data_IF_793689583458
#
_entry.id   IF_793689583458
#
_cell.length_a   1.000
_cell.length_b   1.000
_cell.length_c   1.000
_cell.angle_alpha   90.00
_cell.angle_beta   90.00
_cell.angle_gamma   90.00
#
_symmetry.space_group_name_H-M   'P 1'
#
loop_
_entity.id
_entity.type
_entity.pdbx_description
1 polymer ?
#
# COMPACT_ATOMS: atom_id res chain seq x y z
N UNK A 1 -26.54 22.87 -53.82
CA UNK A 1 -27.39 24.31 -53.28
C UNK A 1 -27.00 25.06 -54.21
N UNK A 2 -27.80 26.16 -54.76
CA UNK A 2 -27.39 27.80 -55.18
C UNK A 2 -26.51 28.11 -53.94
N UNK A 3 -25.28 28.90 -54.71
CA UNK A 3 -24.61 29.85 -54.14
C UNK A 3 -25.29 31.34 -54.27
N UNK A 4 -24.92 32.19 -53.81
CA UNK A 4 -25.51 33.58 -53.49
C UNK A 4 -24.96 33.86 -55.42
N UNK A 5 -23.78 34.12 -55.33
CA UNK A 5 -23.67 34.08 -56.84
C UNK A 5 -24.39 33.22 -57.86
N UNK A 6 -24.68 31.90 -57.75
CA UNK A 6 -25.62 31.08 -58.76
C UNK A 6 -26.93 32.20 -59.21
N UNK A 7 -27.45 32.89 -57.89
CA UNK A 7 -28.51 33.36 -57.62
C UNK A 7 -28.28 34.96 -58.45
N UNK A 8 -27.07 35.06 -58.36
CA UNK A 8 -27.02 36.55 -59.25
C UNK A 8 -26.61 36.94 -60.38
N UNK A 9 -26.01 35.72 -61.02
CA UNK A 9 -25.67 35.31 -62.03
C UNK A 9 -26.97 34.79 -62.89
N UNK A 10 -28.01 34.90 -62.21
CA UNK A 10 -28.72 34.10 -63.15
C UNK A 10 -29.73 34.75 -64.20
N UNK A 11 -29.31 34.41 -65.41
CA UNK A 11 -30.37 34.55 -66.74
C UNK A 11 -31.77 33.85 -66.49
N UNK A 12 -32.63 34.79 -66.73
CA UNK A 12 -34.00 34.10 -67.46
C UNK A 12 -34.07 34.30 -68.81
N UNK A 13 -35.00 33.61 -69.56
CA UNK A 13 -35.87 33.77 -70.97
C UNK A 13 -36.43 34.40 -71.12
N UNK A 14 -36.67 35.46 -72.10
CA UNK A 14 -38.11 36.39 -71.84
C UNK A 14 -39.16 35.51 -72.63
N UNK A 15 -40.36 36.00 -72.72
CA UNK A 15 -41.39 35.12 -72.92
C UNK A 15 -42.81 36.59 -73.33
N UNK A 16 -43.56 36.15 -74.08
CA UNK A 16 -44.30 37.04 -74.68
C UNK A 16 -45.62 37.40 -73.06
N UNK A 17 -45.35 36.48 -72.75
CA UNK A 17 -46.33 36.95 -71.42
C UNK A 17 -45.50 36.28 -70.36
N UNK A 18 -44.98 37.69 -69.54
CA UNK A 18 -43.79 36.64 -68.27
C UNK A 18 -44.05 38.00 -66.98
N UNK A 19 -43.65 37.60 -65.86
CA UNK A 19 -43.36 38.44 -65.06
C UNK A 19 -42.58 39.80 -65.12
N UNK A 20 -42.72 41.23 -64.83
CA UNK A 20 -41.84 42.29 -65.18
C UNK A 20 -40.49 42.17 -64.83
N UNK A 21 -39.57 42.24 -65.55
CA UNK A 21 -38.15 42.00 -65.33
C UNK A 21 -37.88 43.23 -63.93
N UNK A 22 -38.15 43.80 -63.88
CA UNK A 22 -37.67 45.10 -63.24
C UNK A 22 -38.32 44.78 -61.35
N UNK A 23 -39.58 44.36 -61.95
CA UNK A 23 -39.79 43.55 -60.79
C UNK A 23 -39.73 42.94 -60.35
N UNK A 24 -39.01 41.50 -61.18
CA UNK A 24 -38.08 40.39 -61.22
C UNK A 24 -36.75 40.94 -60.16
N UNK A 25 -36.18 41.60 -60.84
CA UNK A 25 -34.79 41.77 -59.99
C UNK A 25 -34.66 42.74 -58.85
N UNK A 26 -35.61 43.88 -58.52
CA UNK A 26 -35.62 44.29 -57.70
C UNK A 26 -35.94 43.25 -56.56
N UNK A 27 -36.76 42.27 -56.87
CA UNK A 27 -37.11 41.48 -55.77
C UNK A 27 -35.32 40.03 -55.81
N UNK A 28 -35.07 39.91 -56.42
CA UNK A 28 -33.93 38.93 -56.65
C UNK A 28 -32.58 39.59 -56.06
N UNK A 29 -32.55 40.72 -56.10
CA UNK A 29 -31.83 42.16 -55.08
C UNK A 29 -31.81 41.62 -53.59
N UNK A 30 -32.88 41.81 -53.54
CA UNK A 30 -33.44 41.59 -51.72
C UNK A 30 -33.45 40.13 -51.21
N UNK A 31 -33.25 39.24 -52.24
CA UNK A 31 -33.52 37.69 -51.81
C UNK A 31 -31.55 37.49 -51.92
N UNK A 32 -30.59 37.74 -52.80
CA UNK A 32 -29.69 37.78 -53.12
C UNK A 32 -28.77 38.09 -51.42
N UNK A 33 -29.23 39.35 -51.02
CA UNK A 33 -28.64 39.99 -49.71
C UNK A 33 -29.05 39.27 -48.92
N UNK A 34 -30.34 38.57 -48.52
CA UNK A 34 -30.57 38.11 -47.78
C UNK A 34 -30.25 36.03 -47.54
N UNK A 35 -29.87 35.84 -48.89
CA UNK A 35 -29.25 34.62 -49.11
C UNK A 35 -27.93 34.90 -48.73
N UNK A 36 -26.87 35.54 -49.32
CA UNK A 36 -25.70 35.54 -48.66
C UNK A 36 -25.54 36.31 -47.18
N UNK A 37 -26.14 36.58 -46.70
CA UNK A 37 -26.29 37.10 -45.30
C UNK A 37 -27.01 35.37 -44.53
N UNK A 38 -27.36 34.37 -44.89
CA UNK A 38 -27.72 33.45 -44.01
C UNK A 38 -26.71 32.47 -44.43
N UNK A 39 -26.07 32.35 -46.06
CA UNK A 39 -25.37 31.79 -46.47
C UNK A 39 -23.75 32.05 -45.50
N UNK A 40 -23.81 33.07 -44.92
CA UNK A 40 -22.02 33.44 -44.59
C UNK A 40 -22.32 33.10 -43.06
N UNK A 41 -23.32 33.26 -42.37
CA UNK A 41 -24.12 32.79 -41.20
C UNK A 41 -24.04 31.27 -40.91
N UNK A 42 -24.60 30.23 -41.68
CA UNK A 42 -24.05 29.22 -42.07
C UNK A 42 -23.21 28.36 -41.71
N UNK A 43 -22.39 28.99 -42.89
CA UNK A 43 -20.64 28.64 -42.99
C UNK A 43 -20.31 29.03 -41.40
N UNK A 44 -20.74 30.30 -40.52
CA UNK A 44 -19.77 30.20 -39.69
C UNK A 44 -20.35 29.45 -38.41
N UNK A 45 -21.44 29.24 -38.34
CA UNK A 45 -22.38 28.57 -37.72
C UNK A 45 -21.78 27.00 -37.84
N UNK A 46 -21.34 26.44 -38.85
CA UNK A 46 -21.08 25.13 -39.34
C UNK A 46 -19.54 24.82 -38.78
N UNK A 47 -18.58 25.97 -38.76
CA UNK A 47 -17.16 26.23 -38.14
C UNK A 47 -17.21 26.24 -36.90
N UNK A 48 -18.10 26.79 -35.93
CA UNK A 48 -17.89 26.67 -34.34
C UNK A 48 -18.32 25.19 -33.75
N UNK A 49 -19.73 24.67 -34.81
CA UNK A 49 -20.18 23.14 -34.67
C UNK A 49 -19.09 22.41 -34.62
N UNK A 50 -18.37 22.39 -35.52
CA UNK A 50 -17.31 21.51 -35.65
C UNK A 50 -16.14 21.69 -34.42
N UNK A 51 -15.80 23.02 -34.13
CA UNK A 51 -14.39 23.52 -32.95
C UNK A 51 -15.29 23.28 -31.88
N UNK A 52 -16.56 23.18 -31.28
CA UNK A 52 -17.10 22.46 -30.32
C UNK A 52 -17.09 21.09 -30.14
N UNK A 53 -17.81 20.44 -31.36
CA UNK A 53 -17.66 18.88 -31.92
C UNK A 53 -15.79 18.31 -31.01
N UNK A 54 -14.89 18.59 -31.88
CA UNK A 54 -13.78 18.61 -31.34
C UNK A 54 -12.85 18.98 -29.88
N UNK A 55 -13.70 20.05 -29.83
CA UNK A 55 -13.37 20.57 -28.04
C UNK A 55 -14.51 19.57 -27.14
N UNK A 56 -15.35 18.83 -27.71
CA UNK A 56 -16.33 17.67 -26.74
C UNK A 56 -15.50 16.46 -26.65
N UNK A 57 -15.36 15.86 -27.97
CA UNK A 57 -14.34 14.90 -28.55
C UNK A 57 -12.92 14.83 -27.15
N UNK A 58 -12.19 15.41 -26.99
CA UNK A 58 -11.16 15.91 -26.12
C UNK A 58 -11.57 15.90 -24.53
N UNK A 59 -12.74 16.38 -24.38
CA UNK A 59 -12.90 16.28 -23.28
C UNK A 59 -13.51 14.88 -22.40
N UNK A 60 -13.83 14.63 -23.37
CA UNK A 60 -14.09 12.81 -23.67
C UNK A 60 -13.60 11.69 -23.05
N UNK A 61 -12.34 11.74 -24.25
CA UNK A 61 -11.00 11.26 -23.77
C UNK A 61 -9.75 11.64 -22.86
N UNK A 62 -10.06 12.92 -22.20
CA UNK A 62 -9.56 12.84 -20.84
C UNK A 62 -10.07 12.68 -20.05
N UNK A 63 -11.87 12.89 -19.32
CA UNK A 63 -12.44 12.29 -18.81
C UNK A 63 -12.10 10.87 -18.74
N UNK A 64 -12.16 9.96 -19.78
CA UNK A 64 -11.73 8.64 -19.83
C UNK A 64 -10.58 8.26 -19.57
N UNK A 65 -9.41 9.22 -19.78
CA UNK A 65 -8.62 8.59 -18.97
C UNK A 65 -7.94 9.40 -17.56
N UNK A 66 -8.85 10.48 -16.93
CA UNK A 66 -9.09 10.71 -15.72
C UNK A 66 -9.70 9.37 -15.05
N UNK A 67 -10.95 8.76 -15.14
CA UNK A 67 -11.13 7.96 -14.49
C UNK A 67 -10.50 6.67 -14.38
N UNK A 68 -9.70 5.92 -15.77
CA UNK A 68 -9.01 4.98 -15.76
C UNK A 68 -7.88 5.12 -14.73
N UNK A 69 -7.15 6.62 -14.82
CA UNK A 69 -6.02 6.70 -13.93
C UNK A 69 -6.31 6.80 -12.12
N UNK A 70 -7.64 7.13 -12.41
CA UNK A 70 -8.30 7.43 -10.58
C UNK A 70 -8.95 6.01 -10.31
N UNK A 71 -9.13 4.87 -11.01
CA UNK A 71 -9.64 3.49 -10.60
C UNK A 71 -7.97 3.31 -10.38
N UNK A 72 -6.75 2.72 -11.48
CA UNK A 72 -5.72 2.54 -11.10
C UNK A 72 -5.39 2.92 -9.64
N UNK A 73 -5.13 4.59 -9.58
CA UNK A 73 -4.55 4.79 -8.22
C UNK A 73 -4.84 4.28 -7.33
N UNK A 74 -6.72 3.86 -6.65
CA UNK A 74 -7.37 3.33 -5.86
C UNK A 74 -7.33 2.09 -5.71
N UNK A 75 -6.68 1.24 -6.75
CA UNK A 75 -6.16 -0.45 -6.86
C UNK A 75 -4.82 -0.30 -6.55
N UNK A 76 -3.92 0.41 -6.87
CA UNK A 76 -2.73 0.39 -6.24
C UNK A 76 -2.66 1.33 -4.75
N UNK A 77 -3.56 1.84 -4.57
CA UNK A 77 -3.89 2.08 -3.41
C UNK A 77 -4.03 0.86 -2.25
N UNK A 78 -5.00 0.13 -2.44
CA UNK A 78 -5.69 -1.26 -1.95
C UNK A 78 -4.61 -1.62 -2.20
N UNK A 79 -4.18 -2.45 -2.67
CA UNK A 79 -3.00 -3.46 -2.92
C UNK A 79 -1.63 -2.77 -2.21
N UNK A 80 -1.50 -1.87 -1.81
CA UNK A 80 -0.40 -0.94 -1.06
C UNK A 80 -0.63 -1.49 0.31
N UNK A 81 -2.10 -1.34 0.60
CA UNK A 81 -2.56 -1.18 2.16
C UNK A 81 -2.58 -3.16 2.38
N UNK A 82 -2.62 -3.92 1.65
CA UNK A 82 -3.03 -4.82 1.51
C UNK A 82 -2.16 -5.81 1.93
N UNK A 83 -0.68 -5.01 1.11
CA UNK A 83 0.99 -5.80 1.44
C UNK A 83 1.35 -5.03 2.60
N UNK A 84 0.96 -4.30 2.84
CA UNK A 84 1.59 -3.60 4.28
C UNK A 84 0.91 -4.19 5.58
N UNK A 85 -0.07 -4.48 5.24
CA UNK A 85 -0.99 -5.53 6.25
C UNK A 85 -0.29 -6.96 6.30
N UNK A 86 -0.24 -7.44 5.04
CA UNK A 86 0.14 -8.60 5.73
C UNK A 86 1.91 -8.79 5.70
N UNK A 87 2.97 -7.87 5.56
CA UNK A 87 4.01 -7.54 6.10
C UNK A 87 4.03 -7.42 7.69
N UNK A 88 3.04 -6.87 7.79
CA UNK A 88 2.79 -6.86 9.63
C UNK A 88 2.71 -7.14 10.30
N UNK A 89 1.56 -8.15 9.52
CA UNK A 89 1.24 -9.78 10.34
C UNK A 89 2.55 -10.49 10.46
N UNK A 90 3.40 -10.40 9.10
CA UNK A 90 4.51 -11.49 9.24
C UNK A 90 4.96 -11.15 10.15
N UNK A 91 5.89 -9.88 10.01
CA UNK A 91 6.71 -9.11 11.48
C UNK A 91 6.33 -9.52 12.92
N UNK A 92 4.94 -9.52 13.14
CA UNK A 92 4.75 -9.02 14.26
C UNK A 92 4.69 -10.89 15.04
N UNK A 93 4.37 -11.72 13.90
CA UNK A 93 4.83 -13.57 13.95
C UNK A 93 5.80 -13.67 14.20
N UNK A 94 6.77 -13.40 13.49
CA UNK A 94 8.21 -13.29 13.67
C UNK A 94 8.50 -13.03 14.97
N UNK A 95 8.35 -11.99 15.01
CA UNK A 95 8.73 -10.81 16.23
C UNK A 95 8.19 -12.08 17.86
N UNK A 96 6.79 -12.57 17.71
CA UNK A 96 6.28 -13.11 18.75
C UNK A 96 7.21 -14.36 18.59
N UNK A 97 7.46 -15.01 18.04
CA UNK A 97 8.46 -16.36 17.80
C UNK A 97 9.60 -16.33 18.17
N UNK A 98 10.02 -14.84 17.87
CA UNK A 98 11.36 -14.89 18.89
C UNK A 98 11.51 -14.58 20.12
N UNK A 99 10.49 -13.94 20.05
CA UNK A 99 10.15 -13.75 22.07
C UNK A 99 9.61 -15.06 22.95
N UNK A 100 8.70 -15.61 22.08
CA UNK A 100 8.89 -16.83 22.67
C UNK A 100 9.85 -17.94 22.92
N UNK A 101 11.20 -17.90 21.93
CA UNK A 101 11.84 -18.73 22.01
C UNK A 101 13.05 -18.31 22.73
N UNK A 102 12.70 -17.36 22.99
CA UNK A 102 13.95 -16.26 24.40
C UNK A 102 13.44 -16.31 25.28
N UNK A 103 12.46 -16.48 25.83
CA UNK A 103 11.47 -16.68 27.22
C UNK A 103 12.03 -18.42 27.79
N UNK A 104 11.65 -19.31 26.57
CA UNK A 104 11.60 -20.74 26.69
C UNK A 104 12.93 -21.07 27.38
N UNK A 105 14.03 -20.33 26.52
CA UNK A 105 15.39 -20.73 26.85
C UNK A 105 16.03 -20.27 28.05
N UNK A 106 15.67 -18.93 28.39
CA UNK A 106 15.52 -18.75 29.94
C UNK A 106 15.15 -19.38 30.77
N UNK A 107 13.90 -20.02 30.72
CA UNK A 107 13.35 -21.05 31.89
C UNK A 107 13.79 -21.95 31.50
N UNK A 108 14.36 -22.59 30.21
CA UNK A 108 15.33 -23.76 30.52
C UNK A 108 16.69 -24.08 31.38
N UNK A 109 17.40 -22.39 30.96
CA UNK A 109 18.51 -22.14 31.69
C UNK A 109 18.41 -21.83 33.17
N UNK A 110 17.54 -21.22 33.73
CA UNK A 110 17.13 -20.92 35.20
C UNK A 110 16.65 -22.50 35.93
N UNK A 111 15.95 -23.53 34.55
CA UNK A 111 15.72 -24.90 35.32
C UNK A 111 17.33 -25.38 35.67
N UNK A 112 18.10 -25.38 34.34
CA UNK A 112 19.50 -25.92 34.97
C UNK A 112 20.25 -25.16 35.42
N UNK A 113 20.10 -23.83 35.81
CA UNK A 113 20.49 -23.43 37.32
C UNK A 113 20.36 -24.27 38.50
N UNK A 114 18.98 -24.29 39.00
CA UNK A 114 18.41 -24.19 39.99
C UNK A 114 18.53 -25.70 40.41
N UNK A 115 18.63 -26.62 39.76
CA UNK A 115 18.99 -27.95 39.34
C UNK A 115 20.73 -28.32 39.81
N UNK A 116 21.67 -27.24 39.20
CA UNK A 116 23.30 -27.50 40.08
C UNK A 116 23.03 -26.96 41.10
N UNK A 117 22.33 -26.27 41.33
CA UNK A 117 21.95 -24.99 42.55
C UNK A 117 21.47 -26.36 44.07
N UNK A 118 20.90 -27.39 43.76
CA UNK A 118 20.34 -27.87 44.71
C UNK A 118 21.13 -29.06 44.59
N UNK A 119 22.06 -29.20 43.61
CA UNK A 119 22.95 -30.33 43.57
C UNK A 119 24.30 -30.17 44.44
N UNK A 120 24.63 -28.87 44.38
CA UNK A 120 25.92 -28.38 45.15
C UNK A 120 25.21 -27.90 46.47
N UNK A 121 24.30 -27.22 47.00
CA UNK A 121 23.50 -27.31 48.18
C UNK A 121 23.79 -29.50 49.38
N UNK A 122 23.53 -29.72 48.08
CA UNK A 122 23.22 -31.51 48.54
C UNK A 122 24.85 -32.15 49.05
N UNK A 123 25.85 -31.90 47.98
CA UNK A 123 27.31 -32.18 47.84
C UNK A 123 28.06 -31.48 49.69
N UNK A 124 27.37 -30.46 49.85
CA UNK A 124 27.74 -29.02 50.22
C UNK A 124 27.71 -29.99 51.67
N UNK A 125 26.07 -30.17 52.24
CA UNK A 125 25.82 -30.79 53.36
C UNK A 125 26.64 -32.28 53.12
N UNK A 126 26.60 -33.08 52.42
CA UNK A 126 27.09 -34.36 52.46
C UNK A 126 29.09 -34.55 52.65
N UNK A 127 29.51 -33.10 52.54
CA UNK A 127 30.96 -33.36 52.55
C UNK A 127 30.72 -32.65 53.95
N UNK A 128 30.07 -31.85 54.70
CA UNK A 128 30.17 -31.50 55.67
C UNK A 128 30.10 -32.29 56.93
N UNK A 129 29.15 -33.13 56.45
CA UNK A 129 28.54 -34.49 57.42
C UNK A 129 30.16 -35.76 57.68
N UNK A 130 30.38 -35.97 56.02
CA UNK A 130 31.64 -36.69 56.10
C UNK A 130 32.78 -36.02 57.07
N UNK A 131 33.22 -34.92 56.85
CA UNK A 131 34.20 -33.96 57.58
C UNK A 131 34.35 -34.14 59.24
N UNK A 132 33.18 -34.13 59.84
CA UNK A 132 32.85 -34.11 60.93
C UNK A 132 33.19 -35.36 61.38
N UNK A 133 32.60 -35.82 60.55
CA UNK A 133 32.45 -37.59 61.16
C UNK A 133 34.17 -38.21 60.76
N UNK A 134 34.70 -37.76 60.15
CA UNK A 134 36.18 -37.98 59.97
C UNK A 134 36.62 -37.13 61.26
N UNK A 135 36.88 -36.39 61.46
CA UNK A 135 37.89 -35.23 62.65
C UNK A 135 37.11 -36.13 64.02
N UNK A 136 35.96 -36.62 64.27
CA UNK A 136 35.68 -37.33 65.63
C UNK A 136 35.65 -38.28 65.53
N UNK A 137 36.01 -39.62 64.27
CA UNK A 137 36.85 -40.19 64.40
C UNK A 137 38.49 -40.58 64.91
N UNK A 138 39.04 -39.28 64.37
CA UNK A 138 40.67 -38.66 64.36
C UNK A 138 40.76 -38.47 65.84
N UNK A 139 39.43 -37.68 66.85
CA UNK A 139 39.66 -37.52 68.03
C UNK A 139 39.91 -38.41 69.04
N UNK A 140 38.67 -39.68 68.55
CA UNK A 140 38.65 -41.03 69.11
C UNK A 140 39.87 -41.80 69.50
N UNK A 141 40.61 -41.60 67.85
CA UNK A 141 41.76 -42.33 68.04
C UNK A 141 43.22 -41.67 68.59
N UNK A 142 42.96 -40.26 68.95
CA UNK A 142 44.12 -39.91 69.76
C UNK A 142 43.49 -39.72 71.29
N UNK A 143 42.37 -39.78 71.78
CA UNK A 143 41.58 -40.33 73.19
C UNK A 143 42.15 -41.98 73.66
N UNK A 144 41.75 -42.67 72.73
CA UNK A 144 42.60 -44.02 72.76
C UNK A 144 44.41 -43.95 72.91
N UNK A 145 44.88 -43.52 72.34
CA UNK A 145 46.50 -43.51 72.33
C UNK A 145 46.54 -42.83 73.58
N UNK A 146 46.29 -41.92 74.15
CA UNK A 146 46.16 -40.91 75.53
C UNK A 146 45.95 -41.53 76.48
N UNK A 147 44.81 -42.50 76.57
CA UNK A 147 44.58 -43.48 77.62
C UNK A 147 45.42 -44.80 77.94
N UNK A 148 45.81 -45.53 76.56
CA UNK A 148 46.70 -46.23 76.55
C UNK A 148 48.25 -46.06 77.27
N UNK A 149 48.64 -44.64 76.63
CA UNK A 149 50.12 -44.03 77.29
C UNK A 149 49.53 -43.82 79.12
N UNK A 150 48.48 -43.69 79.71
CA UNK A 150 48.54 -43.62 81.04
C UNK A 150 48.73 -45.03 81.85
N UNK A 151 48.75 -46.61 80.84
CA UNK A 151 48.48 -47.54 81.75
C UNK A 151 50.07 -48.30 81.37
N UNK A 152 50.83 -47.13 81.13
CA UNK A 152 52.67 -48.18 80.90
C UNK A 152 53.64 -47.28 81.72
N UNK A 153 53.07 -46.15 82.61
CA UNK A 153 53.82 -45.14 83.41
C UNK A 153 53.92 -45.59 85.32
N UNK A 154 53.61 -46.70 85.69
CA UNK A 154 53.37 -47.39 86.52
C UNK A 154 54.09 -48.28 86.50
N UNK A 155 55.54 -48.07 86.10
CA UNK A 155 56.13 -49.41 86.65
C UNK A 155 58.14 -48.72 86.69
#
# INVERSE_FOLDING_TARGET
MLTPLDIGEKEFRRSIRGYNEEEVDNFLDKVLKDYEQLYKENLRLKQEFAEMEESLSHYRDLEGTLNKTLVLAQETADELRKNAEKEAEMLYNEARFKGEKIVSAAEAQTAKINEEQRRLIQQTKVFKAQFKAALLSQIELLEEAASGQSLSVEE
#
